data_IF_191677105589
#
_entry.id   IF_191677105589
#
_cell.length_a   1.000
_cell.length_b   1.000
_cell.length_c   1.000
_cell.angle_alpha   90.00
_cell.angle_beta   90.00
_cell.angle_gamma   90.00
#
_symmetry.space_group_name_H-M   'P 1'
#
loop_
_entity.id
_entity.type
_entity.pdbx_description
1 polymer ?
#
# COMPACT_ATOMS: atom_id res chain seq x y z
N UNK A 1 37.05 -27.58 20.02
CA UNK A 1 37.19 -26.26 19.78
C UNK A 1 36.31 -25.30 18.93
N UNK A 2 35.70 -25.61 18.10
CA UNK A 2 34.92 -24.87 16.85
C UNK A 2 33.87 -24.16 17.77
N UNK A 3 33.19 -24.64 19.08
CA UNK A 3 31.98 -23.84 19.63
C UNK A 3 32.65 -22.54 20.30
N UNK A 4 33.82 -22.75 20.66
CA UNK A 4 34.88 -21.72 21.48
C UNK A 4 34.76 -20.33 20.25
N UNK A 5 35.29 -21.13 19.28
CA UNK A 5 35.75 -20.07 18.09
C UNK A 5 34.37 -19.11 17.40
N UNK A 6 33.77 -20.12 17.44
CA UNK A 6 31.95 -19.27 16.92
C UNK A 6 31.36 -18.62 18.06
N UNK A 7 31.70 -18.68 19.43
CA UNK A 7 31.18 -17.98 20.37
C UNK A 7 31.93 -16.38 20.01
N UNK A 8 33.27 -16.71 20.08
CA UNK A 8 34.08 -15.57 19.72
C UNK A 8 33.77 -14.64 18.89
N UNK A 9 33.44 -15.32 17.57
CA UNK A 9 33.05 -14.34 16.16
C UNK A 9 31.80 -13.63 17.02
N UNK A 10 30.78 -14.72 17.48
CA UNK A 10 29.60 -14.01 17.60
C UNK A 10 29.68 -13.01 18.48
N UNK A 11 30.32 -12.99 19.26
CA UNK A 11 30.46 -12.07 20.62
C UNK A 11 31.37 -10.16 19.77
N UNK A 12 32.43 -10.61 19.07
CA UNK A 12 32.71 -9.69 17.60
C UNK A 12 31.82 -9.51 17.14
N UNK A 13 31.28 -9.61 16.41
CA UNK A 13 30.43 -9.56 15.10
C UNK A 13 29.50 -8.54 15.76
N UNK A 14 28.81 -9.01 17.35
CA UNK A 14 27.62 -7.99 17.97
C UNK A 14 28.18 -6.72 18.23
N UNK A 15 29.76 -7.02 19.27
CA UNK A 15 30.27 -5.44 19.76
C UNK A 15 30.27 -4.80 18.15
N UNK A 16 30.80 -5.16 17.47
CA UNK A 16 30.79 -4.34 15.77
C UNK A 16 29.45 -4.12 15.89
N UNK A 17 28.19 -4.55 15.21
CA UNK A 17 26.43 -3.92 15.01
C UNK A 17 26.69 -3.37 16.15
N UNK A 18 26.55 -3.54 17.52
CA UNK A 18 26.14 -2.68 18.63
C UNK A 18 26.49 -1.25 18.68
N UNK A 19 28.13 -0.96 17.62
CA UNK A 19 28.92 0.17 17.45
C UNK A 19 28.40 0.93 15.96
N UNK A 20 27.97 0.26 15.50
CA UNK A 20 26.96 0.63 14.05
C UNK A 20 25.91 1.21 14.44
N UNK A 21 25.09 0.53 15.32
CA UNK A 21 24.15 1.35 15.90
C UNK A 21 23.96 2.32 16.22
N UNK A 22 25.12 2.66 17.72
CA UNK A 22 25.28 3.99 18.26
C UNK A 22 25.65 4.63 17.37
N UNK A 23 26.93 4.61 16.18
CA UNK A 23 26.82 5.87 15.39
C UNK A 23 25.76 6.17 14.62
N UNK A 24 24.92 5.52 14.22
CA UNK A 24 23.81 5.77 13.59
C UNK A 24 23.06 6.74 14.35
N UNK A 25 22.86 6.10 15.75
CA UNK A 25 22.02 7.26 16.56
C UNK A 25 22.27 8.65 16.65
N UNK A 26 23.61 8.65 16.89
CA UNK A 26 24.63 10.33 16.53
C UNK A 26 24.17 10.75 15.79
N UNK A 27 24.41 10.37 14.44
CA UNK A 27 24.17 10.71 12.99
C UNK A 27 22.76 11.63 13.13
N UNK A 28 21.67 10.76 13.47
CA UNK A 28 20.64 11.12 13.72
C UNK A 28 20.09 12.68 14.40
N UNK A 29 20.82 12.25 15.67
CA UNK A 29 20.18 13.48 16.48
C UNK A 29 21.14 14.45 15.70
N UNK A 30 22.26 14.99 15.16
CA UNK A 30 23.12 15.76 14.66
C UNK A 30 22.23 16.21 13.25
N UNK A 31 21.67 15.56 12.33
CA UNK A 31 20.76 15.47 11.84
C UNK A 31 19.48 16.43 11.91
N UNK A 32 19.36 16.04 13.00
CA UNK A 32 18.16 16.57 13.67
C UNK A 32 18.14 18.32 14.30
N UNK A 33 19.18 18.31 15.08
CA UNK A 33 19.67 19.32 15.16
C UNK A 33 20.14 20.45 14.03
N UNK A 34 21.19 19.77 13.36
CA UNK A 34 20.88 20.73 12.20
C UNK A 34 19.44 21.31 11.21
N UNK A 35 18.48 20.51 11.06
CA UNK A 35 17.36 20.95 10.79
C UNK A 35 16.54 22.28 11.29
N UNK A 36 16.80 21.64 12.86
CA UNK A 36 15.98 22.81 13.79
C UNK A 36 16.94 24.12 13.57
N UNK A 37 18.21 24.60 12.98
CA UNK A 37 18.98 25.39 12.84
C UNK A 37 18.51 26.50 11.68
N UNK A 38 17.72 25.70 10.95
CA UNK A 38 18.09 26.43 8.87
C UNK A 38 16.55 26.95 8.59
N UNK A 39 16.13 27.22 9.35
CA UNK A 39 14.57 27.94 9.08
C UNK A 39 14.58 29.54 9.47
N UNK A 40 15.06 30.72 8.86
CA UNK A 40 14.78 31.97 8.83
C UNK A 40 13.34 32.04 9.07
N UNK A 41 12.94 32.54 9.86
CA UNK A 41 11.12 33.13 10.53
C UNK A 41 11.13 33.23 8.95
N UNK A 42 9.72 33.72 8.35
CA UNK A 42 9.25 33.42 7.07
C UNK A 42 8.99 35.13 7.33
N UNK A 43 9.55 35.78 6.14
CA UNK A 43 9.43 37.37 6.51
C UNK A 43 7.90 37.71 6.45
N UNK A 44 7.38 39.07 7.32
CA UNK A 44 5.92 39.16 8.07
C UNK A 44 4.97 39.19 6.38
N UNK A 45 4.32 38.20 6.71
CA UNK A 45 3.44 38.17 4.89
C UNK A 45 2.09 39.04 5.70
N UNK A 46 2.16 40.01 4.74
CA UNK A 46 0.77 40.79 4.96
C UNK A 46 -0.79 40.35 5.22
N UNK A 47 -1.62 41.18 5.77
CA UNK A 47 -2.71 40.26 6.91
C UNK A 47 -3.48 39.50 5.29
N UNK A 48 -3.31 38.28 5.25
CA UNK A 48 -4.28 37.23 4.41
C UNK A 48 -5.50 37.58 4.94
N UNK A 49 -6.28 37.94 4.51
CA UNK A 49 -8.05 37.36 4.37
C UNK A 49 -7.87 36.53 4.62
N UNK A 50 -8.52 35.99 6.20
CA UNK A 50 -8.76 34.59 6.81
C UNK A 50 -9.60 33.65 5.97
N UNK A 51 -8.62 32.89 4.87
CA UNK A 51 -9.32 32.23 3.77
C UNK A 51 -10.08 31.35 4.81
N UNK A 52 -11.22 31.06 4.88
CA UNK A 52 -11.99 29.64 5.38
C UNK A 52 -11.69 28.58 5.08
N UNK A 53 -11.00 27.71 6.13
CA UNK A 53 -9.70 26.62 5.90
C UNK A 53 -10.89 25.63 4.70
N UNK A 54 -10.49 25.40 3.85
CA UNK A 54 -11.06 24.37 2.47
C UNK A 54 -11.33 23.02 3.67
N UNK A 55 -13.14 23.50 3.61
CA UNK A 55 -13.76 21.87 3.98
C UNK A 55 -13.72 20.72 3.07
N UNK A 56 -13.36 19.63 3.57
CA UNK A 56 -13.39 18.82 2.38
C UNK A 56 -14.59 18.26 2.26
N UNK A 57 -15.40 18.40 1.69
CA UNK A 57 -16.66 18.09 0.84
C UNK A 57 -17.19 16.16 0.39
N UNK A 58 -16.57 15.65 1.83
CA UNK A 58 -17.30 14.59 1.57
C UNK A 58 -18.29 13.64 0.98
N UNK A 59 -18.72 12.99 0.04
CA UNK A 59 -19.87 12.74 -0.13
C UNK A 59 -19.97 11.13 -0.64
N UNK A 60 -20.45 10.09 -0.23
CA UNK A 60 -20.82 8.60 -0.65
C UNK A 60 -21.44 8.81 -2.25
N UNK A 61 -20.25 8.06 -2.83
CA UNK A 61 -20.07 7.79 -4.53
C UNK A 61 -21.37 6.60 -4.59
N UNK A 62 -20.99 5.24 -4.16
CA UNK A 62 -21.54 4.07 -4.61
C UNK A 62 -21.58 2.86 -2.89
N UNK A 63 -22.01 2.01 -3.82
CA UNK A 63 -22.08 0.73 -2.55
C UNK A 63 -22.21 -0.47 -3.37
N UNK A 64 -21.00 -0.67 -3.38
CA UNK A 64 -20.75 -2.13 -3.96
C UNK A 64 -21.14 -3.45 -2.88
N UNK A 65 -22.05 -4.58 -3.52
CA UNK A 65 -22.79 -5.33 -2.85
C UNK A 65 -21.19 -6.54 -3.54
N UNK A 66 -20.48 -7.33 -2.29
CA UNK A 66 -19.14 -8.35 -1.58
C UNK A 66 -19.95 -9.29 -1.14
N UNK A 67 -19.73 -10.45 -1.16
CA UNK A 67 -20.03 -11.70 -0.44
C UNK A 67 -19.03 -12.20 1.24
N UNK A 68 -17.39 -11.82 0.21
CA UNK A 68 -16.61 -11.48 1.21
C UNK A 68 -15.78 -10.61 0.79
N UNK A 69 -15.38 -9.37 0.65
CA UNK A 69 -14.53 -8.83 0.52
C UNK A 69 -13.71 -8.03 1.63
N UNK A 70 -12.28 -8.44 1.22
CA UNK A 70 -11.41 -8.39 2.43
C UNK A 70 -10.63 -7.43 1.80
N UNK A 71 -10.27 -7.18 0.00
CA UNK A 71 -8.54 -6.30 -0.28
C UNK A 71 -9.61 -5.63 -1.61
N UNK A 72 -9.27 -4.66 -1.71
CA UNK A 72 -9.72 -3.85 -2.89
C UNK A 72 -8.38 -3.17 -3.65
N UNK A 73 -7.97 -2.84 -5.20
CA UNK A 73 -7.50 -1.71 -5.23
C UNK A 73 -8.01 -0.82 -6.43
N UNK A 74 -7.73 0.38 -6.19
CA UNK A 74 -8.84 1.53 -7.25
C UNK A 74 -7.43 1.80 -8.20
N UNK A 75 -7.62 2.23 -9.76
CA UNK A 75 -6.85 3.05 -10.15
C UNK A 75 -6.66 3.84 -10.15
N UNK A 76 -5.20 4.15 -10.26
CA UNK A 76 -4.73 6.00 -11.02
C UNK A 76 -5.74 6.88 -11.27
N UNK A 77 -6.94 6.42 -12.18
CA UNK A 77 -7.54 7.16 -13.06
C UNK A 77 -8.98 7.01 -12.39
N UNK A 78 -8.69 6.04 -10.96
CA UNK A 78 -10.13 6.30 -10.42
C UNK A 78 -11.38 6.11 -11.54
N UNK A 79 -11.26 5.04 -12.43
CA UNK A 79 -12.20 4.81 -13.02
C UNK A 79 -12.42 3.22 -13.17
N UNK A 80 -11.28 2.38 -12.84
CA UNK A 80 -11.84 1.00 -12.23
C UNK A 80 -11.21 0.50 -10.87
N UNK A 81 -12.43 -0.22 -10.19
CA UNK A 81 -12.05 -0.57 -8.57
C UNK A 81 -11.79 -2.22 -8.84
N UNK A 82 -10.79 -2.93 -8.32
CA UNK A 82 -10.55 -4.34 -8.85
C UNK A 82 -11.24 -4.46 -7.01
N UNK A 83 -12.06 -5.58 -6.74
CA UNK A 83 -12.38 -6.08 -5.21
C UNK A 83 -12.20 -7.97 -5.16
N UNK A 84 -11.03 -8.26 -4.48
CA UNK A 84 -10.90 -9.55 -3.83
C UNK A 84 -12.19 -10.25 -3.41
N UNK A 85 -13.35 -11.40 -3.62
CA UNK A 85 -14.69 -11.37 -3.15
C UNK A 85 -14.33 -13.18 -3.43
N UNK A 86 -15.29 -13.37 -2.60
CA UNK A 86 -15.35 -15.03 -2.97
C UNK A 86 -16.98 -15.08 -4.03
N UNK A 87 -16.69 -15.78 -5.25
CA UNK A 87 -17.49 -16.03 -6.07
C UNK A 87 -18.48 -17.39 -5.61
N UNK A 88 -18.19 -18.33 -5.23
CA UNK A 88 -18.53 -19.33 -4.77
C UNK A 88 -18.17 -20.42 -3.64
N UNK A 89 -18.58 -21.37 -3.14
CA UNK A 89 -18.43 -22.54 -2.15
C UNK A 89 -16.72 -22.17 -1.96
N UNK A 90 -16.10 -22.69 -3.06
CA UNK A 90 -14.46 -22.86 -2.99
C UNK A 90 -13.67 -21.91 -4.20
N UNK A 91 -14.43 -21.34 -4.57
CA UNK A 91 -14.03 -20.34 -5.48
C UNK A 91 -14.06 -18.98 -4.98
N UNK A 92 -12.89 -17.86 -5.23
CA UNK A 92 -12.65 -16.87 -5.13
C UNK A 92 -11.72 -15.83 -6.32
N UNK A 93 -12.59 -14.38 -6.50
CA UNK A 93 -12.04 -14.41 -7.55
C UNK A 93 -11.92 -12.64 -7.59
N UNK A 94 -11.76 -12.07 -8.46
CA UNK A 94 -11.75 -10.28 -8.56
C UNK A 94 -13.31 -9.94 -9.07
N UNK A 95 -13.83 -9.26 -8.73
CA UNK A 95 -14.71 -8.38 -9.22
C UNK A 95 -14.29 -6.98 -9.63
N UNK A 96 -13.89 -6.75 -11.16
CA UNK A 96 -13.93 -5.45 -11.35
C UNK A 96 -15.40 -4.72 -11.78
N UNK A 97 -14.82 -3.64 -11.06
CA UNK A 97 -16.14 -2.55 -11.61
C UNK A 97 -15.76 -1.20 -11.76
N UNK A 98 -16.12 -0.68 -12.91
CA UNK A 98 -16.19 0.60 -13.56
C UNK A 98 -16.47 1.56 -12.68
N UNK A 99 -15.93 2.57 -12.29
CA UNK A 99 -16.52 3.83 -11.28
C UNK A 99 -17.11 4.69 -11.97
N UNK A 100 -17.32 5.16 -13.87
CA UNK A 100 -17.80 5.79 -14.38
C UNK A 100 -19.14 5.29 -14.45
N UNK A 101 -19.71 3.48 -14.43
CA UNK A 101 -20.55 3.15 -14.71
C UNK A 101 -20.25 1.68 -13.94
N UNK A 102 -21.14 1.88 -12.66
CA UNK A 102 -21.42 0.95 -11.65
C UNK A 102 -21.73 -0.35 -12.20
N UNK A 103 -23.24 -0.24 -13.40
CA UNK A 103 -23.38 -1.47 -13.60
C UNK A 103 -22.15 -1.99 -14.26
N UNK A 104 -21.31 -1.62 -15.43
CA UNK A 104 -20.49 -2.46 -15.20
C UNK A 104 -19.36 -3.10 -15.22
N UNK A 105 -19.80 -3.91 -14.72
CA UNK A 105 -18.73 -5.21 -13.67
C UNK A 105 -18.97 -6.34 -14.10
N UNK A 106 -17.52 -7.37 -14.28
CA UNK A 106 -17.07 -8.75 -14.28
C UNK A 106 -16.69 -9.29 -12.83
N UNK A 107 -17.02 -10.11 -12.87
CA UNK A 107 -16.54 -11.23 -12.50
C UNK A 107 -15.67 -12.53 -12.53
N UNK A 108 -14.32 -12.55 -12.13
CA UNK A 108 -13.29 -13.15 -12.73
C UNK A 108 -12.76 -14.23 -11.80
N UNK A 109 -13.45 -15.81 -12.18
CA UNK A 109 -12.83 -16.98 -10.76
C UNK A 109 -11.37 -16.93 -11.32
N UNK A 110 -10.46 -16.77 -9.88
CA UNK A 110 -9.17 -17.37 -10.05
C UNK A 110 -8.46 -18.21 -9.01
N UNK A 111 -8.91 -17.77 -8.00
CA UNK A 111 -8.02 -18.53 -6.38
C UNK A 111 -9.37 -19.75 -6.02
N UNK A 112 -8.64 -20.57 -5.46
CA UNK A 112 -9.51 -21.55 -4.97
C UNK A 112 -9.57 -21.09 -3.30
N UNK A 113 -8.57 -20.37 -3.08
CA UNK A 113 -8.35 -19.49 -1.16
C UNK A 113 -8.77 -18.38 -1.35
N UNK A 114 -9.16 -17.30 -0.25
CA UNK A 114 -9.52 -16.06 -0.09
C UNK A 114 -8.27 -15.19 -0.88
N UNK A 115 -8.58 -14.42 -1.54
CA UNK A 115 -7.60 -13.15 -2.30
C UNK A 115 -7.01 -12.79 -1.04
N UNK A 116 -5.55 -12.32 -0.90
CA UNK A 116 -5.00 -11.75 0.12
C UNK A 116 -4.20 -10.42 -0.42
N UNK A 117 -4.48 -10.45 -1.87
CA UNK A 117 -3.64 -8.82 -2.10
C UNK A 117 -4.42 -8.56 -3.74
N UNK A 118 -4.47 -7.19 -4.19
CA UNK A 118 -5.07 -7.02 -5.18
C UNK A 118 -4.37 -5.81 -5.53
N UNK A 119 -3.46 -5.73 -6.81
CA UNK A 119 -3.00 -4.43 -7.46
C UNK A 119 -3.21 -4.03 -8.70
N UNK A 120 -3.54 -2.99 -9.24
CA UNK A 120 -3.87 -2.14 -10.56
C UNK A 120 -2.76 -1.69 -11.22
N UNK A 121 -2.71 -1.96 -12.21
CA UNK A 121 -1.51 -1.24 -12.66
C UNK A 121 -2.00 -0.01 -13.28
N UNK A 122 -0.23 0.80 -13.40
CA UNK A 122 -0.61 2.31 -13.43
C UNK A 122 -1.55 2.70 -14.85
N UNK A 123 -1.16 1.88 -15.71
CA UNK A 123 -2.15 2.34 -16.92
C UNK A 123 -3.76 1.65 -16.83
N UNK A 124 -4.04 0.79 -16.10
CA UNK A 124 -5.36 0.35 -15.44
C UNK A 124 -5.78 -1.12 -16.40
N UNK A 125 -4.55 -0.98 -17.13
CA UNK A 125 -4.33 -2.49 -18.39
C UNK A 125 -4.63 -3.75 -17.03
N UNK A 126 -3.90 -4.15 -16.75
CA UNK A 126 -3.79 -5.18 -15.75
C UNK A 126 -4.38 -5.12 -14.25
N UNK A 127 -4.91 -6.26 -13.79
CA UNK A 127 -4.62 -6.45 -12.30
C UNK A 127 -4.27 -7.83 -11.97
N UNK A 128 -3.21 -7.83 -10.77
CA UNK A 128 -2.76 -8.54 -9.90
C UNK A 128 -3.38 -9.53 -8.80
N UNK A 129 -3.17 -10.48 -8.56
CA UNK A 129 -3.95 -10.96 -7.41
C UNK A 129 -3.27 -12.20 -7.22
N UNK A 130 -2.74 -12.03 -6.01
CA UNK A 130 -2.82 -13.17 -4.83
C UNK A 130 -3.40 -13.96 -3.92
N UNK A 131 -3.28 -15.30 -3.98
CA UNK A 131 -3.89 -15.90 -2.36
C UNK A 131 -3.29 -17.00 -1.89
N UNK A 132 -3.04 -17.05 -0.78
CA UNK A 132 -2.90 -18.62 -0.20
C UNK A 132 -2.51 -19.88 -0.87
N UNK A 133 -3.29 -19.81 -1.90
CA UNK A 133 -2.71 -21.13 -3.13
C UNK A 133 -1.39 -21.51 -3.96
N UNK A 134 -0.59 -20.08 -3.28
CA UNK A 134 0.72 -20.55 -3.57
C UNK A 134 0.74 -20.07 -5.32
N UNK A 135 -0.16 -19.47 -6.07
CA UNK A 135 -0.30 -18.78 -7.72
C UNK A 135 -0.60 -17.03 -7.37
N UNK A 136 -0.18 -16.57 -8.35
CA UNK A 136 -0.56 -15.03 -8.91
C UNK A 136 -1.12 -14.85 -10.13
N UNK A 137 -2.36 -14.66 -10.26
CA UNK A 137 -3.00 -14.30 -11.42
C UNK A 137 -2.85 -12.35 -11.98
N UNK A 138 -2.97 -12.69 -13.21
CA UNK A 138 -2.74 -11.57 -13.93
C UNK A 138 -3.55 -10.86 -14.82
N UNK A 139 -4.84 -10.77 -14.87
CA UNK A 139 -5.79 -10.43 -15.22
C UNK A 139 -6.21 -9.11 -16.36
N UNK A 140 -6.09 -9.16 -17.06
CA UNK A 140 -6.29 -7.73 -18.77
C UNK A 140 -7.59 -7.56 -18.16
N UNK A 141 -7.66 -6.08 -18.01
CA UNK A 141 -9.06 -5.37 -17.90
C UNK A 141 -9.83 -5.08 -19.74
N UNK A 142 -9.14 -5.89 -20.40
CA UNK A 142 -10.35 -5.63 -21.68
C UNK A 142 -11.41 -6.05 -21.39
N UNK A 143 -12.37 -4.74 -21.63
CA UNK A 143 -13.82 -4.75 -21.97
C UNK A 143 -13.47 -5.11 -23.65
N UNK A 144 -14.10 -5.94 -24.24
CA UNK A 144 -14.38 -5.87 -25.75
C UNK A 144 -15.94 -6.30 -25.63
#
# INVERSE_FOLDING_TARGET
>A
MEVAKLKLQHAALQLECDKHKNRVMELLEENSMLKSMALPPPPPSSPQSAARPATWAYAKFASIVCSDSRVCAISLRGDLLGVGTKLGPDSHGLLQVSLLDIQHRASIPLHRLAIRDVAVSTDSKYVATTAMDGKLHIVRTSMT
#
